data_IF_660459426051
#
_entry.id   IF_660459426051
#
_cell.length_a   1.000
_cell.length_b   1.000
_cell.length_c   1.000
_cell.angle_alpha   90.00
_cell.angle_beta   90.00
_cell.angle_gamma   90.00
#
_symmetry.space_group_name_H-M   'P 1'
#
loop_
_entity.id
_entity.type
_entity.pdbx_description
1 polymer ?
#
# COMPACT_ATOMS: atom_id res chain seq x y z
N UNK A 1 -5.82 23.73 0.68
CA UNK A 1 -5.06 21.64 0.31
C UNK A 1 -4.41 22.52 -1.11
N UNK A 2 -2.92 21.84 -0.88
CA UNK A 2 -2.01 22.13 -2.15
C UNK A 2 -2.56 21.64 -3.34
N UNK A 3 -3.00 22.03 -4.88
CA UNK A 3 -3.12 21.62 -5.91
C UNK A 3 -2.63 20.39 -6.06
N UNK A 4 -3.01 19.23 -6.66
CA UNK A 4 -2.30 18.50 -7.37
C UNK A 4 -1.15 18.85 -8.32
N UNK A 5 0.02 18.33 -8.16
CA UNK A 5 1.21 18.25 -9.29
C UNK A 5 2.01 17.02 -8.42
N UNK A 6 2.76 16.47 -9.98
CA UNK A 6 3.81 16.08 -9.96
C UNK A 6 5.16 15.97 -8.77
N UNK A 7 5.33 16.96 -8.38
CA UNK A 7 6.23 17.80 -7.91
C UNK A 7 5.64 17.97 -5.80
N UNK A 8 4.03 17.89 -5.87
CA UNK A 8 3.22 18.19 -4.39
C UNK A 8 3.71 16.62 -3.95
N UNK A 9 2.87 15.51 -5.05
CA UNK A 9 3.60 14.52 -4.90
C UNK A 9 4.11 13.65 -4.26
N UNK A 10 5.29 14.04 -5.45
CA UNK A 10 6.56 13.45 -4.77
C UNK A 10 7.27 13.69 -3.23
N UNK A 11 6.96 15.22 -2.93
CA UNK A 11 7.17 15.71 -1.74
C UNK A 11 6.40 14.68 -0.62
N UNK A 12 5.06 14.23 -0.86
CA UNK A 12 4.42 13.71 0.32
C UNK A 12 4.46 12.38 0.21
N UNK A 13 4.77 11.46 -0.66
CA UNK A 13 5.36 10.21 -0.60
C UNK A 13 6.51 10.42 0.30
N UNK A 14 7.53 11.04 -0.20
CA UNK A 14 8.72 11.69 0.92
C UNK A 14 9.08 11.78 2.53
N UNK A 15 8.08 12.34 2.23
CA UNK A 15 7.56 13.11 3.65
C UNK A 15 7.16 11.39 4.41
N UNK A 16 6.72 10.83 4.19
CA UNK A 16 5.82 9.39 4.53
C UNK A 16 7.30 8.47 4.90
N UNK A 17 8.14 8.37 4.14
CA UNK A 17 9.03 7.48 3.82
C UNK A 17 10.42 8.07 5.63
N UNK A 18 9.99 9.82 5.34
CA UNK A 18 10.62 10.55 6.60
C UNK A 18 10.40 10.09 7.42
N UNK A 19 8.77 10.35 8.07
CA UNK A 19 8.31 10.05 9.02
C UNK A 19 8.14 8.61 9.59
N UNK A 20 7.84 7.86 8.36
CA UNK A 20 8.16 6.35 8.72
C UNK A 20 9.04 5.72 8.12
N UNK A 21 10.23 5.57 8.89
CA UNK A 21 11.10 5.03 7.96
C UNK A 21 11.39 3.57 7.81
N UNK A 22 11.43 2.75 6.70
CA UNK A 22 11.55 1.75 6.74
C UNK A 22 12.35 0.68 7.12
N UNK A 23 11.79 -0.21 8.00
CA UNK A 23 12.80 -1.64 8.64
C UNK A 23 14.26 -1.91 7.99
N UNK A 24 14.48 -1.53 6.60
CA UNK A 24 15.37 -2.06 5.93
C UNK A 24 16.74 -0.86 6.33
N UNK A 25 15.92 0.32 6.62
CA UNK A 25 16.52 1.40 6.69
C UNK A 25 17.08 1.66 7.37
N UNK A 26 16.69 1.45 8.94
CA UNK A 26 16.98 1.75 10.36
C UNK A 26 16.77 0.55 10.92
N UNK A 27 18.21 0.56 11.91
CA UNK A 27 18.44 -0.96 12.86
C UNK A 27 16.79 -1.24 13.26
N UNK A 28 16.52 -2.80 13.45
CA UNK A 28 15.51 -3.02 13.95
C UNK A 28 14.44 -2.88 14.71
N UNK A 29 15.62 -2.79 15.87
CA UNK A 29 15.06 -2.19 17.70
C UNK A 29 14.61 -0.33 17.24
N UNK A 30 15.35 0.05 16.28
CA UNK A 30 14.26 1.72 15.89
C UNK A 30 13.20 1.50 15.16
N UNK A 31 13.02 0.82 14.39
CA UNK A 31 11.50 0.83 13.58
C UNK A 31 10.94 -0.59 14.10
N UNK A 32 10.71 -1.13 14.75
CA UNK A 32 9.95 -1.81 15.56
C UNK A 32 9.06 -1.27 16.47
N UNK A 33 8.01 -1.28 16.34
CA UNK A 33 6.88 -0.76 17.18
C UNK A 33 6.12 -1.83 17.38
N UNK A 34 5.78 -2.34 18.46
CA UNK A 34 5.13 -3.62 18.98
C UNK A 34 3.56 -3.11 18.99
N UNK A 35 2.98 -4.07 18.83
CA UNK A 35 1.28 -3.73 18.82
C UNK A 35 0.67 -3.15 17.15
N UNK A 36 -0.57 -3.40 17.25
CA UNK A 36 -1.11 -2.85 16.45
C UNK A 36 -2.13 -1.90 16.32
N UNK A 37 -1.97 -1.23 17.90
CA UNK A 37 -3.25 -0.12 18.26
C UNK A 37 -3.39 1.35 17.17
N UNK A 38 -2.21 1.50 16.79
CA UNK A 38 -1.63 2.72 16.07
C UNK A 38 -2.87 2.22 14.47
N UNK A 39 -2.78 1.08 13.83
CA UNK A 39 -3.06 0.80 12.79
C UNK A 39 -4.56 0.56 13.21
N UNK A 40 -5.17 -0.19 14.52
CA UNK A 40 -6.34 -0.26 14.46
C UNK A 40 -7.30 1.02 14.72
N UNK A 41 -6.56 1.98 15.51
CA UNK A 41 -6.97 3.62 15.21
C UNK A 41 -6.88 4.12 13.60
N UNK A 42 -6.04 3.99 13.02
CA UNK A 42 -5.97 4.49 11.65
C UNK A 42 -7.14 4.04 10.44
N UNK A 43 -7.45 2.36 11.14
CA UNK A 43 -8.44 1.56 10.52
C UNK A 43 -10.07 1.82 10.67
N UNK A 44 -9.77 2.65 11.79
CA UNK A 44 -11.03 3.19 12.61
C UNK A 44 -11.43 4.10 11.94
N UNK A 45 -10.90 5.07 11.34
CA UNK A 45 -10.92 6.90 10.94
C UNK A 45 -11.32 6.35 9.16
N UNK A 46 -10.24 4.89 8.81
CA UNK A 46 -11.10 4.09 7.30
C UNK A 46 -12.40 3.99 7.22
N UNK A 47 -13.10 3.33 8.75
CA UNK A 47 -14.10 3.02 8.27
C UNK A 47 -14.31 1.38 8.49
N UNK A 48 -13.10 1.00 8.99
CA UNK A 48 -12.78 -0.53 9.14
C UNK A 48 -12.75 -1.32 7.20
N UNK A 49 -12.21 -0.90 6.77
CA UNK A 49 -12.65 -1.38 5.57
C UNK A 49 -12.29 -3.06 5.24
N UNK A 50 -11.37 -3.63 5.77
CA UNK A 50 -11.23 -4.96 6.41
C UNK A 50 -12.41 -5.53 6.26
N UNK A 51 -13.30 -4.88 7.20
CA UNK A 51 -14.44 -6.36 7.65
C UNK A 51 -15.14 -6.62 6.12
N UNK A 52 -15.41 -5.67 4.91
CA UNK A 52 -15.79 -5.77 3.94
C UNK A 52 -15.20 -6.18 2.43
N UNK A 53 -13.90 -6.60 2.78
CA UNK A 53 -12.80 -7.35 2.07
C UNK A 53 -12.78 -9.00 2.73
N UNK A 54 -12.27 -9.17 1.43
CA UNK A 54 -12.07 -10.92 1.79
C UNK A 54 -10.26 -11.14 1.07
N UNK A 55 -9.35 -10.87 2.19
CA UNK A 55 -8.09 -10.88 2.05
C UNK A 55 -7.37 -12.28 2.14
N UNK A 56 -6.38 -11.90 1.80
CA UNK A 56 -5.31 -13.28 1.76
C UNK A 56 -4.01 -12.48 1.93
N UNK A 57 -3.65 -13.35 3.04
CA UNK A 57 -2.04 -12.74 3.43
C UNK A 57 -1.22 -13.62 3.50
N UNK A 58 0.30 -13.17 2.31
CA UNK A 58 1.36 -14.08 1.89
C UNK A 58 2.42 -13.48 2.61
N UNK A 59 2.84 -14.42 3.64
CA UNK A 59 3.70 -14.65 4.03
C UNK A 59 4.78 -15.72 3.74
N UNK A 60 6.31 -14.99 4.64
CA UNK A 60 7.82 -15.96 4.28
C UNK A 60 8.91 -15.06 4.07
N UNK A 61 10.12 -16.03 3.90
CA UNK A 61 11.29 -14.98 3.81
C UNK A 61 11.06 -14.41 2.33
N UNK A 62 11.01 -15.19 1.53
CA UNK A 62 11.12 -15.39 0.20
C UNK A 62 9.89 -15.68 -0.55
N UNK A 63 10.15 -14.97 -1.70
CA UNK A 63 9.16 -15.54 -2.96
C UNK A 63 7.30 -14.75 -2.48
N UNK A 64 7.63 -13.66 -1.52
CA UNK A 64 6.05 -13.27 -1.32
C UNK A 64 5.46 -12.39 -2.23
N UNK A 65 6.04 -11.36 -2.75
CA UNK A 65 5.40 -10.91 -4.26
C UNK A 65 5.57 -11.52 -5.28
N UNK A 66 5.89 -13.05 -5.93
CA UNK A 66 5.77 -13.75 -7.00
C UNK A 66 4.78 -14.86 -6.84
N UNK A 67 4.42 -15.00 -5.55
CA UNK A 67 3.40 -15.50 -4.78
C UNK A 67 2.20 -14.95 -5.21
N UNK A 68 2.10 -13.72 -4.43
CA UNK A 68 0.87 -12.84 -4.36
C UNK A 68 0.39 -12.03 -5.93
N UNK A 69 1.49 -12.17 -6.68
CA UNK A 69 1.32 -11.89 -7.70
C UNK A 69 0.63 -13.24 -9.16
N UNK A 70 1.37 -14.20 -8.35
CA UNK A 70 0.45 -15.45 -8.97
C UNK A 70 -0.86 -15.48 -8.90
N UNK A 71 -1.38 -15.38 -7.27
CA UNK A 71 -2.77 -15.24 -6.84
C UNK A 71 -3.69 -14.43 -7.92
N UNK A 72 -3.23 -13.12 -7.68
CA UNK A 72 -3.84 -12.22 -7.97
C UNK A 72 -4.68 -12.14 -9.74
N UNK A 73 -3.45 -13.26 -10.23
CA UNK A 73 -3.48 -13.09 -11.97
C UNK A 73 -4.49 -14.06 -12.35
N UNK A 74 -4.75 -15.21 -11.19
CA UNK A 74 -5.16 -16.19 -11.11
C UNK A 74 -6.52 -16.30 -10.78
N UNK A 75 -6.84 -15.66 -9.65
CA UNK A 75 -8.44 -14.91 -8.59
C UNK A 75 -8.56 -13.74 -10.14
N UNK A 76 -8.17 -12.71 -10.28
CA UNK A 76 -8.31 -12.12 -11.87
C UNK A 76 -9.05 -13.09 -13.44
N UNK A 77 -8.21 -14.29 -13.37
CA UNK A 77 -8.89 -15.17 -14.67
C UNK A 77 -10.06 -15.57 -13.84
N UNK A 78 -10.35 -15.48 -12.65
CA UNK A 78 -11.60 -16.23 -12.65
C UNK A 78 -12.35 -15.16 -12.35
N UNK A 79 -12.52 -14.06 -12.94
CA UNK A 79 -13.56 -12.91 -13.03
C UNK A 79 -13.25 -12.38 -11.71
N UNK A 80 -12.57 -12.08 -10.67
CA UNK A 80 -12.49 -11.13 -9.77
C UNK A 80 -11.47 -10.07 -9.93
N UNK A 81 -11.96 -8.89 -9.49
CA UNK A 81 -11.20 -7.91 -9.29
C UNK A 81 -10.27 -7.63 -8.28
N UNK A 82 -9.28 -8.15 -7.98
CA UNK A 82 -7.98 -8.18 -7.18
C UNK A 82 -7.43 -7.00 -6.55
N UNK A 83 -7.63 -6.17 -5.44
CA UNK A 83 -6.02 -5.50 -4.91
C UNK A 83 -5.29 -6.10 -4.53
N UNK A 84 -3.84 -5.67 -5.35
CA UNK A 84 -2.54 -5.97 -5.07
C UNK A 84 -1.69 -5.21 -4.11
N UNK A 85 -1.17 -5.51 -2.99
CA UNK A 85 -0.44 -5.34 -2.28
C UNK A 85 1.21 -5.58 -2.02
N UNK A 86 2.12 -5.01 -2.29
CA UNK A 86 3.50 -5.99 -2.18
C UNK A 86 4.31 -4.70 -1.69
N UNK A 87 5.45 -5.45 -0.74
CA UNK A 87 6.63 -4.27 -0.39
C UNK A 87 7.72 -5.21 -0.24
N UNK A 88 8.87 -4.48 -0.82
CA UNK A 88 9.23 -3.13 -1.05
C UNK A 88 8.81 -2.50 -2.25
N UNK A 89 9.27 -1.40 -2.94
CA UNK A 89 9.12 -0.92 -4.56
C UNK A 89 10.13 -0.83 -4.94
N UNK A 90 10.43 -0.81 -5.93
CA UNK A 90 11.87 -0.66 -6.84
C UNK A 90 11.90 0.70 -7.34
N UNK A 91 11.17 1.43 -8.03
CA UNK A 91 11.24 2.80 -8.45
C UNK A 91 9.79 3.63 -8.21
N UNK A 92 8.82 3.11 -8.37
CA UNK A 92 7.74 3.67 -8.21
C UNK A 92 6.94 3.38 -6.86
N UNK A 93 6.63 4.32 -6.26
CA UNK A 93 5.82 4.09 -4.60
C UNK A 93 4.73 3.09 -5.06
N UNK A 94 3.56 3.52 -6.10
CA UNK A 94 2.85 2.91 -6.32
C UNK A 94 2.78 1.26 -6.80
N UNK A 95 3.69 1.04 -6.90
CA UNK A 95 3.96 -0.56 -7.64
C UNK A 95 3.71 -1.38 -6.07
N UNK A 96 3.69 -0.65 -4.91
CA UNK A 96 2.51 -1.50 -3.79
C UNK A 96 1.87 -1.56 -3.19
N UNK A 97 0.75 -0.86 -4.76
CA UNK A 97 -0.55 -0.79 -5.01
C UNK A 97 -1.15 -0.56 -6.12
N UNK A 98 -1.66 -2.00 -6.79
CA UNK A 98 -1.66 -2.54 -7.63
C UNK A 98 -3.55 -2.92 -7.99
N UNK A 99 -4.26 -2.55 -9.14
CA UNK A 99 -5.26 -3.41 -9.06
C UNK A 99 -4.83 -4.57 -10.40
N UNK A 100 -5.60 -5.92 -10.35
CA UNK A 100 -5.65 -6.71 -11.06
C UNK A 100 -6.57 -6.72 -11.62
N UNK A 101 -7.34 -6.47 -12.70
CA UNK A 101 -8.76 -6.47 -13.32
C UNK A 101 -8.78 -7.90 -14.15
N UNK A 102 -9.78 -7.59 -15.00
CA UNK A 102 -10.83 -8.82 -15.93
C UNK A 102 -9.54 -8.61 -17.24
N UNK A 103 -8.26 -8.06 -17.50
CA UNK A 103 -7.41 -8.58 -18.37
C UNK A 103 -5.86 -9.18 -18.24
N UNK A 104 -6.08 -9.30 -16.83
CA UNK A 104 -5.16 -9.60 -15.88
C UNK A 104 -4.09 -8.81 -15.98
N UNK A 105 -3.99 -7.38 -16.51
CA UNK A 105 -2.95 -6.79 -16.38
C UNK A 105 -3.54 -6.01 -14.61
N UNK A 106 -1.87 -5.37 -14.28
CA UNK A 106 -1.75 -5.10 -13.06
C UNK A 106 -1.22 -3.50 -12.83
N UNK A 107 -2.39 -2.52 -12.93
CA UNK A 107 -2.39 -1.06 -12.96
C UNK A 107 -2.05 -0.96 -11.55
N UNK A 108 -1.21 0.32 -12.06
CA UNK A 108 -0.96 1.19 -10.77
C UNK A 108 -1.86 2.06 -10.00
N UNK A 109 -2.22 2.26 -9.11
CA UNK A 109 -3.42 3.23 -8.77
C UNK A 109 -2.65 4.70 -9.35
N UNK A 110 -3.64 5.66 -9.36
CA UNK A 110 -2.69 7.23 -10.21
C UNK A 110 -2.53 7.69 -8.71
N UNK A 111 -1.43 8.83 -9.36
CA UNK A 111 -0.49 9.54 -8.79
C UNK A 111 -1.88 10.91 -7.26
N UNK A 112 -2.32 11.10 -8.73
CA UNK A 112 -3.41 11.90 -8.30
C UNK A 112 -4.38 11.13 -6.57
N UNK A 113 -4.93 10.30 -6.79
CA UNK A 113 -5.40 8.96 -5.65
C UNK A 113 -4.65 8.72 -4.59
N UNK A 114 -3.51 8.55 -5.10
CA UNK A 114 -2.35 8.61 -3.57
C UNK A 114 -2.02 9.93 -3.11
N UNK A 115 -2.02 11.04 -3.69
CA UNK A 115 -1.72 12.23 -3.30
C UNK A 115 -2.96 12.57 -2.33
N UNK A 116 -4.26 12.37 -3.00
CA UNK A 116 -5.47 12.86 -2.27
C UNK A 116 -5.74 11.85 -0.75
N UNK A 117 -5.01 10.58 -1.27
CA UNK A 117 -5.53 9.68 -0.02
C UNK A 117 -4.22 10.35 1.02
N UNK A 118 -3.06 10.98 0.56
CA UNK A 118 -2.59 11.36 1.94
C UNK A 118 -2.61 12.86 2.51
N UNK A 119 -3.20 13.76 1.38
CA UNK A 119 -3.69 14.72 2.12
C UNK A 119 -4.98 14.91 3.08
N UNK A 120 -5.89 13.77 2.66
CA UNK A 120 -7.05 13.71 3.25
C UNK A 120 -6.60 13.10 5.02
N UNK A 121 -5.67 11.70 5.35
CA UNK A 121 -5.60 11.75 6.37
C UNK A 121 -4.10 11.72 6.87
N UNK A 122 -3.38 12.90 6.57
CA UNK A 122 -1.89 12.94 7.20
C UNK A 122 -1.81 13.13 8.92
N UNK A 123 -2.81 13.63 8.99
CA UNK A 123 -3.50 14.09 10.17
C UNK A 123 -3.73 12.96 11.34
N UNK A 124 -4.14 11.98 10.76
CA UNK A 124 -4.48 10.58 11.21
C UNK A 124 -3.69 10.29 11.36
N UNK A 125 -2.56 9.69 10.35
CA UNK A 125 -1.44 8.88 10.32
C UNK A 125 -0.04 9.12 11.19
#
# INVERSE_FOLDING_TARGET
MEPFSKKSYQRKVEAIFTRFPSVQKVPFKDAYKPGLENMLKFEGVLGNPHKSLRTIHVAGTNGKGSVANMLASALSACGLRVGLYTSPHIVDFRERMRIVGEKQSAELVSEEYVYDFLCRYEADM
#
